data_IF_305007004807
#
_entry.id   IF_305007004807
#
_cell.length_a   1.000
_cell.length_b   1.000
_cell.length_c   1.000
_cell.angle_alpha   90.00
_cell.angle_beta   90.00
_cell.angle_gamma   90.00
#
_symmetry.space_group_name_H-M   'P 1'
#
loop_
_entity.id
_entity.type
_entity.pdbx_description
1 polymer ?
#
# COMPACT_ATOMS: atom_id res chain seq x y z
N UNK A 1 -54.89 -39.52 -29.92
CA UNK A 1 -56.06 -40.36 -29.22
C UNK A 1 -56.02 -39.75 -27.57
N UNK A 2 -56.21 -38.81 -26.82
CA UNK A 2 -56.78 -38.91 -25.36
C UNK A 2 -55.79 -38.55 -24.25
N UNK A 3 -55.94 -37.49 -23.93
CA UNK A 3 -55.79 -37.03 -22.63
C UNK A 3 -56.34 -37.89 -21.41
N UNK A 4 -55.50 -37.50 -20.18
CA UNK A 4 -56.26 -37.55 -18.81
C UNK A 4 -55.35 -37.43 -17.51
N UNK A 5 -54.99 -36.48 -16.59
CA UNK A 5 -54.76 -36.53 -14.83
C UNK A 5 -54.07 -37.47 -14.76
N UNK A 6 -53.70 -36.74 -13.03
CA UNK A 6 -53.29 -35.34 -12.32
C UNK A 6 -52.80 -36.14 -11.34
N UNK A 7 -51.80 -35.05 -10.30
CA UNK A 7 -51.82 -34.90 -9.10
C UNK A 7 -51.66 -36.18 -7.89
N UNK A 8 -50.70 -35.28 -6.72
CA UNK A 8 -50.65 -35.70 -5.22
C UNK A 8 -49.31 -37.06 -4.65
N UNK A 9 -48.61 -35.79 -4.25
CA UNK A 9 -48.15 -36.10 -2.72
C UNK A 9 -47.38 -37.65 -2.43
N UNK A 10 -46.06 -37.03 -2.08
CA UNK A 10 -45.82 -38.10 -0.62
C UNK A 10 -44.39 -36.99 0.47
N UNK A 11 -44.90 -36.87 1.60
CA UNK A 11 -44.20 -37.15 2.49
C UNK A 11 -42.58 -36.05 3.05
N UNK A 12 -42.94 -35.80 4.39
CA UNK A 12 -43.56 -35.40 5.48
C UNK A 12 -42.26 -36.12 6.48
N UNK A 13 -42.15 -35.14 7.09
CA UNK A 13 -41.08 -35.32 8.55
C UNK A 13 -41.55 -34.42 9.57
N UNK A 14 -41.57 -34.24 10.50
CA UNK A 14 -42.21 -33.56 11.86
C UNK A 14 -41.19 -33.12 12.85
N UNK A 15 -41.12 -31.77 13.02
CA UNK A 15 -40.25 -30.93 14.65
C UNK A 15 -40.42 -32.16 15.42
N UNK A 16 -39.19 -31.81 16.29
CA UNK A 16 -38.56 -31.73 17.75
C UNK A 16 -37.14 -31.01 17.98
N UNK A 17 -37.21 -30.07 18.36
CA UNK A 17 -38.23 -29.50 19.74
C UNK A 17 -36.76 -29.42 20.77
N UNK A 18 -36.34 -27.93 20.56
CA UNK A 18 -34.80 -27.34 21.29
C UNK A 18 -35.42 -26.78 22.46
N UNK A 19 -35.93 -26.83 23.35
CA UNK A 19 -36.17 -26.13 24.59
C UNK A 19 -35.02 -25.05 25.33
N UNK A 20 -35.64 -24.23 25.65
CA UNK A 20 -35.00 -22.93 26.15
C UNK A 20 -34.75 -23.61 27.68
N UNK A 21 -33.96 -23.60 28.13
CA UNK A 21 -33.94 -23.58 29.84
C UNK A 21 -32.69 -22.68 30.36
N UNK A 22 -33.38 -21.92 30.87
CA UNK A 22 -32.49 -20.56 31.50
C UNK A 22 -32.01 -20.91 32.98
N UNK A 23 -31.20 -20.32 33.28
CA UNK A 23 -31.09 -20.00 34.98
C UNK A 23 -29.74 -20.37 35.27
N UNK A 24 -29.00 -19.54 36.01
CA UNK A 24 -28.30 -19.44 37.03
C UNK A 24 -26.68 -20.06 37.17
N UNK A 25 -25.94 -19.23 37.28
CA UNK A 25 -24.95 -18.94 38.30
C UNK A 25 -23.53 -20.46 37.99
N UNK A 26 -22.26 -19.29 38.63
CA UNK A 26 -21.19 -19.07 39.40
C UNK A 26 -20.13 -18.71 38.95
N UNK A 27 -18.86 -17.25 38.81
CA UNK A 27 -17.87 -17.28 39.11
C UNK A 27 -17.52 -17.75 39.71
N UNK A 28 -15.80 -18.28 38.93
CA UNK A 28 -14.59 -18.45 39.49
C UNK A 28 -13.67 -18.07 38.68
N UNK A 29 -12.84 -17.03 38.78
CA UNK A 29 -11.64 -16.95 37.92
C UNK A 29 -10.65 -18.09 38.02
N UNK A 30 -9.94 -17.83 36.65
CA UNK A 30 -8.47 -18.49 36.91
C UNK A 30 -7.32 -17.59 35.88
N UNK A 31 -6.79 -16.81 37.19
CA UNK A 31 -5.46 -16.46 36.57
C UNK A 31 -4.95 -17.19 35.70
N UNK A 32 -4.30 -17.27 34.71
CA UNK A 32 -3.35 -18.11 33.79
C UNK A 32 -2.61 -16.68 33.19
N UNK A 33 -1.59 -16.24 33.84
CA UNK A 33 -0.57 -15.61 33.14
C UNK A 33 0.52 -17.02 32.83
N UNK A 34 0.57 -17.08 31.67
CA UNK A 34 1.68 -17.50 30.85
C UNK A 34 1.95 -16.92 29.68
N UNK A 35 2.87 -16.54 28.98
CA UNK A 35 3.69 -16.60 27.68
C UNK A 35 2.77 -17.08 26.74
N UNK A 36 2.49 -16.08 25.44
CA UNK A 36 2.16 -16.53 24.26
C UNK A 36 1.86 -15.51 23.11
N UNK A 37 2.15 -14.22 23.05
CA UNK A 37 2.07 -13.63 21.60
C UNK A 37 3.53 -12.51 21.42
N UNK A 38 4.39 -13.24 21.73
CA UNK A 38 5.51 -12.11 21.22
C UNK A 38 6.13 -13.00 19.54
N UNK A 39 4.80 -12.25 18.71
CA UNK A 39 5.54 -12.26 17.26
C UNK A 39 4.45 -11.29 16.73
N UNK A 40 5.06 -10.26 15.97
CA UNK A 40 4.28 -8.90 15.40
C UNK A 40 4.72 -7.67 16.44
N UNK A 41 5.88 -7.31 16.77
CA UNK A 41 6.39 -6.11 16.73
C UNK A 41 8.11 -5.85 16.65
N UNK A 42 7.94 -5.65 15.31
CA UNK A 42 8.99 -5.52 14.49
C UNK A 42 9.52 -4.86 13.79
N UNK A 43 8.22 -4.40 13.01
CA UNK A 43 7.75 -3.90 11.82
C UNK A 43 7.33 -2.13 12.09
N UNK A 44 6.57 -1.89 13.20
CA UNK A 44 5.79 -0.52 13.36
C UNK A 44 6.67 0.17 14.08
N UNK A 45 7.77 -0.05 14.79
CA UNK A 45 8.77 1.14 15.06
C UNK A 45 9.75 1.72 13.75
N UNK A 46 10.00 1.52 13.05
CA UNK A 46 11.01 1.56 11.61
C UNK A 46 9.72 2.81 10.83
N UNK A 47 7.96 1.84 10.61
CA UNK A 47 7.34 2.32 9.93
C UNK A 47 6.29 3.95 10.48
N UNK A 48 6.55 3.92 12.10
CA UNK A 48 5.89 5.18 12.81
C UNK A 48 7.45 6.15 12.38
N UNK A 49 8.30 5.54 12.84
CA UNK A 49 9.77 6.66 12.43
C UNK A 49 10.10 7.37 11.53
N UNK A 50 9.30 6.56 10.36
CA UNK A 50 9.52 7.79 8.82
C UNK A 50 8.20 8.80 8.65
N UNK A 51 7.10 7.68 9.09
CA UNK A 51 6.02 8.72 9.10
C UNK A 51 5.85 9.89 9.90
N UNK A 52 6.19 9.80 11.28
CA UNK A 52 6.04 10.80 12.20
C UNK A 52 7.80 12.02 11.75
N UNK A 53 9.09 11.07 11.25
CA UNK A 53 9.66 12.42 11.14
C UNK A 53 9.18 12.62 9.31
N UNK A 54 8.38 12.31 8.48
CA UNK A 54 8.14 12.79 7.38
C UNK A 54 7.01 13.86 7.72
N UNK A 55 6.27 13.55 8.80
CA UNK A 55 5.39 14.27 9.48
C UNK A 55 5.61 15.76 10.19
N UNK A 56 7.18 14.80 11.17
CA UNK A 56 7.89 16.57 11.57
C UNK A 56 8.79 17.72 10.79
N UNK A 57 9.29 16.81 10.36
CA UNK A 57 10.27 17.60 9.13
C UNK A 57 9.59 17.82 7.88
N UNK A 58 8.48 17.72 7.61
CA UNK A 58 7.53 17.95 6.27
C UNK A 58 7.98 17.52 4.93
N UNK A 59 7.46 18.48 4.18
CA UNK A 59 7.57 18.35 2.62
C UNK A 59 9.04 17.75 2.15
N UNK A 60 9.98 18.81 2.51
CA UNK A 60 11.12 19.04 3.27
C UNK A 60 12.17 17.48 2.92
N UNK A 61 11.88 16.27 4.05
CA UNK A 61 12.55 15.10 4.36
C UNK A 61 12.73 14.57 2.76
N UNK A 62 14.08 14.23 2.80
CA UNK A 62 14.63 13.07 1.50
C UNK A 62 14.65 11.48 2.17
N UNK A 63 13.50 10.91 1.51
CA UNK A 63 13.12 9.34 1.41
C UNK A 63 14.07 8.57 0.74
N UNK A 64 14.94 7.66 1.81
CA UNK A 64 15.06 6.54 0.27
C UNK A 64 13.97 5.87 -0.10
N UNK A 65 14.11 4.52 -0.87
CA UNK A 65 13.42 4.18 -1.88
C UNK A 65 12.07 3.31 -1.12
N UNK A 66 12.80 2.80 0.51
CA UNK A 66 11.58 2.01 0.96
C UNK A 66 10.83 3.20 2.09
N UNK A 67 11.61 3.94 2.65
CA UNK A 67 10.67 5.47 3.47
C UNK A 67 9.45 5.93 2.57
N UNK A 68 10.27 6.06 1.35
CA UNK A 68 9.22 6.84 -0.08
C UNK A 68 7.69 5.89 -0.31
N UNK A 69 8.45 4.75 -0.27
CA UNK A 69 7.28 3.77 -0.63
C UNK A 69 6.14 3.95 0.76
N UNK A 70 6.90 3.91 2.06
CA UNK A 70 5.68 4.07 3.26
C UNK A 70 5.04 5.27 3.24
N UNK A 71 5.75 6.26 3.05
CA UNK A 71 5.24 7.73 2.96
C UNK A 71 4.02 7.63 1.91
N UNK A 72 4.15 7.52 0.61
CA UNK A 72 3.45 7.47 -0.37
C UNK A 72 2.60 6.69 -0.10
N UNK A 73 2.17 5.33 0.84
CA UNK A 73 0.91 4.52 0.68
C UNK A 73 0.49 5.12 1.88
N UNK A 74 0.86 5.88 3.15
CA UNK A 74 0.23 6.52 3.53
C UNK A 74 -0.95 8.12 3.13
N UNK A 75 -0.11 8.48 2.39
CA UNK A 75 -0.66 9.71 1.92
C UNK A 75 -1.61 9.49 0.74
N UNK A 76 -1.81 8.25 0.23
CA UNK A 76 -2.17 7.58 -0.34
C UNK A 76 -3.66 6.98 0.58
N UNK A 77 -3.51 7.01 1.45
CA UNK A 77 -4.53 6.51 2.28
C UNK A 77 -5.34 7.63 2.65
N UNK A 78 -4.66 8.77 2.58
CA UNK A 78 -5.11 10.31 3.11
C UNK A 78 -6.29 10.87 1.89
N UNK A 79 -6.31 9.85 0.72
CA UNK A 79 -6.72 10.85 -0.26
C UNK A 79 -5.58 11.42 -1.54
N UNK A 80 -4.58 11.34 -1.45
CA UNK A 80 -3.41 12.50 -1.36
C UNK A 80 -2.53 11.83 -2.81
N UNK A 81 -1.78 12.05 -4.02
CA UNK A 81 -1.00 11.77 -4.62
C UNK A 81 -0.08 12.12 -4.72
N UNK A 82 1.37 12.23 -5.47
CA UNK A 82 2.42 12.70 -5.55
C UNK A 82 2.12 13.98 -6.63
N UNK A 83 2.36 15.62 -6.51
CA UNK A 83 2.63 16.31 -7.11
C UNK A 83 3.81 16.63 -8.20
N UNK A 84 4.93 16.17 -7.50
CA UNK A 84 5.92 16.41 -7.75
C UNK A 84 7.13 15.55 -7.41
N UNK A 85 7.85 15.06 -8.18
CA UNK A 85 9.29 14.07 -7.19
C UNK A 85 10.39 15.18 -7.47
N UNK A 86 11.33 15.27 -6.61
CA UNK A 86 12.71 15.50 -7.00
C UNK A 86 13.77 14.24 -6.50
N UNK A 87 14.83 13.91 -7.52
CA UNK A 87 15.71 12.98 -6.31
C UNK A 87 16.80 13.32 -6.76
N UNK A 88 17.96 13.07 -5.79
CA UNK A 88 19.22 12.91 -5.89
C UNK A 88 19.90 11.51 -5.76
N UNK A 89 21.25 11.50 -5.87
CA UNK A 89 22.40 10.46 -5.06
C UNK A 89 21.75 10.61 -4.04
N UNK A 90 22.18 9.57 -3.14
CA UNK A 90 22.39 9.57 -1.96
C UNK A 90 24.03 9.34 -1.96
N UNK A 91 24.50 9.38 -0.28
CA UNK A 91 26.04 9.42 -0.52
C UNK A 91 25.97 7.84 0.24
N UNK A 92 26.41 6.86 -0.85
CA UNK A 92 26.13 5.70 -1.14
C UNK A 92 27.79 4.96 -0.69
N UNK A 93 27.63 4.23 -0.39
CA UNK A 93 29.10 3.70 -0.48
C UNK A 93 29.74 3.28 -1.58
N UNK A 94 30.74 3.45 -1.78
CA UNK A 94 31.36 3.14 -3.62
C UNK A 94 30.88 1.43 -4.18
N UNK A 95 30.26 1.64 -4.99
CA UNK A 95 29.57 0.50 -6.27
C UNK A 95 28.40 -0.14 -5.48
N UNK A 96 27.38 0.86 -4.76
CA UNK A 96 25.94 0.37 -4.40
C UNK A 96 25.30 2.02 -5.20
N UNK A 97 24.55 2.09 -5.95
CA UNK A 97 24.23 2.96 -6.09
C UNK A 97 22.33 3.49 -5.78
N UNK A 98 22.38 4.24 -4.49
CA UNK A 98 21.15 4.55 -3.67
C UNK A 98 20.87 5.82 -4.08
N UNK A 99 19.31 5.76 -4.37
CA UNK A 99 18.98 7.15 -4.87
C UNK A 99 18.53 7.68 -3.38
N UNK A 100 17.64 9.06 -3.16
CA UNK A 100 16.53 9.57 -2.47
C UNK A 100 15.89 10.17 -3.13
N UNK A 101 14.27 10.21 -2.28
CA UNK A 101 13.36 11.09 -3.49
C UNK A 101 12.31 12.57 -2.30
N UNK A 102 12.39 13.34 -2.78
CA UNK A 102 11.46 14.03 -2.17
C UNK A 102 9.81 14.57 -2.81
N UNK A 103 9.04 14.23 -2.44
CA UNK A 103 7.92 14.30 -2.64
C UNK A 103 6.75 15.70 -2.43
N UNK A 104 6.47 16.00 -3.23
CA UNK A 104 4.97 17.20 -2.88
C UNK A 104 3.55 16.24 -2.56
N UNK A 105 2.73 16.99 -2.71
CA UNK A 105 1.56 16.25 -2.85
C UNK A 105 0.30 17.36 -3.01
N UNK A 106 -0.89 16.78 -3.84
CA UNK A 106 -2.02 17.56 -3.90
C UNK A 106 -3.46 16.06 -3.95
N UNK A 107 -3.91 16.54 -3.90
CA UNK A 107 -5.60 15.83 -3.48
C UNK A 107 -5.56 14.97 -5.04
N UNK A 108 -5.80 13.75 -4.49
CA UNK A 108 -6.33 12.92 -5.34
C UNK A 108 -7.60 13.09 -6.28
N UNK A 109 -7.60 13.28 -7.92
CA UNK A 109 -9.00 13.49 -8.28
C UNK A 109 -9.44 11.97 -8.51
N UNK A 110 -10.74 11.80 -8.37
CA UNK A 110 -11.80 10.67 -8.35
C UNK A 110 -11.13 9.49 -9.17
N UNK A 111 -11.12 8.10 -8.57
CA UNK A 111 -10.66 7.09 -9.34
C UNK A 111 -9.46 7.17 -9.80
N UNK A 112 -8.15 8.36 -10.18
CA UNK A 112 -7.23 8.21 -10.45
C UNK A 112 -5.80 7.66 -10.02
N UNK A 113 -5.79 6.85 -10.76
CA UNK A 113 -4.03 5.84 -10.54
C UNK A 113 -3.04 6.50 -10.69
N UNK A 114 -2.38 5.81 -9.80
CA UNK A 114 -0.59 7.16 -10.68
C UNK A 114 0.09 5.56 -10.13
N UNK A 115 1.76 5.62 -10.43
CA UNK A 115 2.68 5.00 -10.34
C UNK A 115 3.86 6.55 -10.78
N UNK A 116 5.37 5.82 -9.64
CA UNK A 116 6.01 6.56 -9.84
C UNK A 116 7.48 5.69 -9.49
N UNK A 117 8.47 6.14 -10.30
CA UNK A 117 9.82 5.47 -10.06
C UNK A 117 10.91 6.28 -9.99
N UNK A 118 12.15 5.70 -9.35
CA UNK A 118 13.23 6.43 -9.15
C UNK A 118 14.64 5.66 -9.73
N UNK A 119 15.20 5.81 -10.93
CA UNK A 119 16.35 4.90 -11.48
C UNK A 119 16.89 5.90 -12.57
N UNK A 120 17.80 5.09 -13.46
CA UNK A 120 19.17 5.11 -14.53
C UNK A 120 17.48 5.56 -15.79
N UNK A 121 17.79 6.27 -16.40
CA UNK A 121 17.09 6.85 -17.66
C UNK A 121 16.81 5.28 -18.26
N UNK A 122 17.22 4.54 -18.62
CA UNK A 122 17.12 3.42 -19.36
C UNK A 122 15.73 2.26 -18.81
N UNK A 123 16.51 2.75 -17.14
CA UNK A 123 14.82 1.97 -16.34
C UNK A 123 14.26 2.54 -16.47
N UNK A 124 13.96 3.66 -16.65
CA UNK A 124 12.60 4.60 -16.66
C UNK A 124 11.89 4.62 -18.05
N UNK A 125 12.58 4.81 -19.13
CA UNK A 125 12.16 4.45 -20.75
C UNK A 125 11.56 3.13 -20.44
N UNK A 126 11.54 2.19 -19.70
CA UNK A 126 11.08 0.97 -19.44
C UNK A 126 9.99 0.74 -18.74
N UNK A 127 10.20 1.85 -17.58
CA UNK A 127 8.79 1.76 -17.01
C UNK A 127 7.51 2.52 -17.37
N UNK A 128 8.57 3.71 -18.30
CA UNK A 128 7.09 4.55 -19.56
C UNK A 128 5.73 3.48 -20.44
N UNK A 129 7.11 2.57 -21.02
CA UNK A 129 6.06 2.02 -21.92
C UNK A 129 5.34 1.14 -20.68
N UNK A 130 5.36 0.12 -19.86
CA UNK A 130 4.69 -0.16 -19.33
C UNK A 130 3.54 0.59 -18.71
N UNK A 131 3.75 1.80 -18.30
CA UNK A 131 2.62 2.61 -17.46
C UNK A 131 1.78 2.74 -18.67
N UNK A 132 2.42 3.35 -19.84
CA UNK A 132 1.38 3.80 -20.86
C UNK A 132 0.23 2.33 -21.61
N UNK A 133 1.19 1.30 -21.30
CA UNK A 133 0.31 0.24 -21.31
C UNK A 133 -0.46 -0.41 -20.84
N UNK A 134 -1.01 0.28 -19.38
CA UNK A 134 -1.78 0.36 -18.03
C UNK A 134 -3.07 2.06 -18.34
N UNK A 135 -2.90 2.48 -19.42
CA UNK A 135 -3.34 3.92 -19.56
C UNK A 135 -2.93 4.85 -18.63
N UNK A 136 -1.46 4.91 -17.81
CA UNK A 136 -1.20 5.98 -17.45
C UNK A 136 0.10 6.75 -18.09
N UNK A 137 -0.24 8.34 -18.31
CA UNK A 137 0.62 8.99 -18.74
C UNK A 137 1.25 9.62 -17.88
N UNK A 138 2.99 10.03 -18.40
CA UNK A 138 4.19 10.71 -17.54
C UNK A 138 3.65 12.50 -17.35
N UNK A 139 3.07 12.46 -16.31
CA UNK A 139 2.80 13.97 -15.77
C UNK A 139 4.18 14.43 -15.18
N UNK A 140 5.24 14.17 -14.88
CA UNK A 140 6.19 14.70 -14.30
C UNK A 140 7.45 14.32 -14.48
N UNK A 141 8.53 14.50 -14.65
CA UNK A 141 9.92 14.03 -14.70
C UNK A 141 10.81 15.12 -14.75
N UNK A 142 11.74 14.25 -13.86
CA UNK A 142 13.04 14.82 -13.77
C UNK A 142 14.52 14.47 -13.30
N UNK A 143 15.50 15.16 -14.12
CA UNK A 143 16.79 14.31 -14.53
C UNK A 143 17.43 14.94 -13.64
N UNK A 144 18.83 14.70 -12.90
CA UNK A 144 20.04 14.86 -12.41
C UNK A 144 21.06 14.34 -12.70
N UNK A 145 22.40 14.70 -12.53
CA UNK A 145 23.38 14.92 -13.44
C UNK A 145 24.11 14.40 -11.76
N UNK A 146 24.84 13.67 -11.40
CA UNK A 146 26.51 13.64 -10.22
C UNK A 146 27.26 14.20 -11.38
N UNK A 147 28.27 15.38 -11.05
CA UNK A 147 28.94 16.30 -11.35
C UNK A 147 30.53 15.05 -11.41
N UNK A 148 30.58 14.26 -10.48
CA UNK A 148 32.03 13.71 -10.45
C UNK A 148 31.78 12.13 -10.85
N UNK A 149 30.74 11.18 -11.30
CA UNK A 149 30.91 10.50 -12.43
C UNK A 149 30.01 10.52 -13.59
N UNK A 150 29.25 11.69 -13.31
CA UNK A 150 28.83 11.77 -15.07
C UNK A 150 27.41 11.06 -14.92
N UNK A 151 27.35 10.30 -14.16
CA UNK A 151 26.29 9.29 -13.99
C UNK A 151 24.79 9.91 -14.24
N UNK A 152 23.72 9.77 -14.59
CA UNK A 152 22.52 10.05 -14.56
C UNK A 152 21.46 9.17 -14.04
N UNK A 153 20.69 9.66 -13.02
CA UNK A 153 19.46 9.52 -13.05
C UNK A 153 18.55 10.13 -13.08
N UNK A 154 17.06 9.50 -12.88
CA UNK A 154 15.78 10.18 -13.54
C UNK A 154 15.20 9.92 -11.73
N UNK A 155 13.92 10.55 -12.00
CA UNK A 155 12.65 10.52 -11.46
C UNK A 155 11.35 10.64 -12.34
N UNK A 156 9.76 10.29 -11.97
CA UNK A 156 9.19 10.35 -13.05
C UNK A 156 7.83 9.51 -12.15
N UNK A 157 6.92 10.39 -12.77
CA UNK A 157 5.56 10.25 -12.17
C UNK A 157 4.52 10.19 -13.44
N UNK A 158 4.09 9.15 -13.34
CA UNK A 158 2.87 8.55 -14.33
C UNK A 158 1.09 8.69 -13.50
N UNK A 159 0.06 9.43 -14.20
CA UNK A 159 -1.07 9.40 -13.74
C UNK A 159 -2.14 8.92 -14.84
N UNK A 160 -3.09 8.47 -14.42
CA UNK A 160 -4.60 7.87 -15.39
C UNK A 160 -5.30 7.02 -15.06
#
# INVERSE_FOLDING_TARGET
>A
MRSNQASSERAGSRRAGIKWAGWAGAAIGALLLLAGCSSFRGRDTYQTSALAAYQKNGIDQWLTTENANEVVNAMAAKGMIPATIDCRFADATPGQVAYVSKFTWKRAPANTRYHWEVGDPTYLASKEVRANRVGLRRVFAKAVRDAATGQKIGCSIWVG
#
